data_IF_612449782890
#
_entry.id   IF_612449782890
#
_cell.length_a   1.000
_cell.length_b   1.000
_cell.length_c   1.000
_cell.angle_alpha   90.00
_cell.angle_beta   90.00
_cell.angle_gamma   90.00
#
_symmetry.space_group_name_H-M   'P 1'
#
loop_
_entity.id
_entity.type
_entity.pdbx_description
1 polymer ?
#
# COMPACT_ATOMS: atom_id res chain seq x y z
N UNK A 1 22.75 -8.28 12.23
CA UNK A 1 22.96 -7.28 10.98
C UNK A 1 21.56 -6.28 12.28
N UNK A 2 22.12 -5.27 13.02
CA UNK A 2 20.83 -4.32 13.69
C UNK A 2 20.31 -3.54 12.77
N UNK A 3 18.55 -3.82 12.51
CA UNK A 3 18.09 -2.95 11.78
C UNK A 3 17.88 -1.93 12.49
N UNK A 4 17.42 -0.82 12.19
CA UNK A 4 16.98 0.61 12.50
C UNK A 4 15.45 0.83 12.37
N UNK A 5 14.96 1.79 13.25
CA UNK A 5 13.47 1.99 13.38
C UNK A 5 13.85 3.41 13.92
N UNK A 6 13.05 4.28 13.13
CA UNK A 6 12.67 5.54 13.54
C UNK A 6 11.80 6.12 14.79
N UNK A 7 11.58 7.18 15.75
CA UNK A 7 10.41 7.22 16.46
C UNK A 7 9.52 8.01 15.81
N UNK A 8 8.48 7.75 15.80
CA UNK A 8 6.86 8.27 15.11
C UNK A 8 6.87 9.96 15.89
N UNK A 9 7.33 9.87 16.97
CA UNK A 9 6.81 11.28 17.99
C UNK A 9 8.12 12.33 17.29
N UNK A 10 9.01 12.02 17.38
CA UNK A 10 10.56 13.03 17.41
C UNK A 10 11.51 12.63 16.11
N UNK A 11 11.19 11.32 15.10
CA UNK A 11 12.31 11.14 13.95
C UNK A 11 13.29 10.67 14.63
N UNK A 12 13.87 10.39 16.23
CA UNK A 12 14.89 10.45 16.46
C UNK A 12 15.59 8.80 15.50
N UNK A 13 16.40 8.12 15.18
CA UNK A 13 17.34 6.88 15.03
C UNK A 13 17.54 6.11 15.87
N UNK A 14 16.67 4.62 16.09
CA UNK A 14 16.83 3.65 17.32
C UNK A 14 17.00 2.87 16.50
N UNK A 15 17.61 1.86 17.78
CA UNK A 15 18.60 0.39 17.43
C UNK A 15 17.02 -0.26 17.13
N UNK A 16 16.79 -1.31 16.35
CA UNK A 16 15.82 -2.15 16.29
C UNK A 16 15.51 -3.09 17.31
N UNK A 17 16.08 -2.86 18.33
CA UNK A 17 15.71 -3.57 19.37
C UNK A 17 15.53 -2.99 20.84
N UNK A 18 15.04 -1.64 20.58
CA UNK A 18 15.08 -0.61 21.34
C UNK A 18 13.20 -0.59 21.68
N UNK A 19 13.13 -0.56 22.79
CA UNK A 19 11.04 -0.29 23.14
C UNK A 19 11.03 1.06 23.50
N UNK A 20 11.69 1.97 23.48
CA UNK A 20 11.21 3.53 23.48
C UNK A 20 12.61 4.12 22.70
N UNK A 21 11.67 5.10 22.45
CA UNK A 21 13.23 6.02 21.69
C UNK A 21 13.71 6.73 22.86
N UNK A 22 15.41 6.60 22.14
CA UNK A 22 16.25 6.84 22.81
C UNK A 22 16.35 8.71 23.80
N UNK A 23 15.77 9.32 22.87
CA UNK A 23 15.23 10.57 23.09
C UNK A 23 14.46 11.24 23.48
N UNK A 24 13.09 10.89 23.33
CA UNK A 24 11.57 11.20 23.77
C UNK A 24 10.85 10.56 24.66
N UNK A 25 11.54 9.69 24.91
CA UNK A 25 10.78 8.04 25.57
C UNK A 25 9.69 7.49 24.89
N UNK A 26 9.43 7.84 24.49
CA UNK A 26 8.42 7.31 23.37
C UNK A 26 8.67 5.76 22.70
N UNK A 27 7.10 4.66 22.64
CA UNK A 27 6.83 3.87 21.96
C UNK A 27 7.63 3.71 20.64
N UNK A 28 8.45 2.94 20.11
CA UNK A 28 9.03 2.86 18.94
C UNK A 28 7.80 1.58 18.69
N UNK A 29 6.96 2.20 17.71
CA UNK A 29 5.93 1.46 16.44
C UNK A 29 6.98 0.54 16.00
N UNK A 30 7.02 -0.58 16.41
CA UNK A 30 7.74 -1.73 15.64
C UNK A 30 6.03 -2.88 15.55
N UNK A 31 6.69 -3.70 13.97
CA UNK A 31 5.85 -4.76 13.67
C UNK A 31 5.72 -5.93 15.16
N UNK A 32 7.05 -5.63 15.78
CA UNK A 32 6.77 -6.69 16.99
C UNK A 32 7.11 -6.18 18.29
N UNK A 33 7.18 -5.03 18.39
CA UNK A 33 7.13 -3.93 20.07
C UNK A 33 6.12 -2.85 20.41
N UNK A 34 5.30 -3.06 20.68
CA UNK A 34 4.10 -2.32 20.97
C UNK A 34 4.26 -2.85 22.36
N UNK A 35 4.19 -1.81 23.27
CA UNK A 35 4.00 -1.70 24.87
C UNK A 35 2.66 -2.50 25.24
N UNK A 36 1.59 -2.15 24.72
CA UNK A 36 0.56 -3.19 24.95
C UNK A 36 0.78 -4.30 23.63
N UNK A 37 0.85 -6.00 24.35
CA UNK A 37 0.78 -6.52 23.30
C UNK A 37 -0.10 -7.51 22.62
N UNK A 38 -1.03 -6.35 22.70
CA UNK A 38 -2.27 -6.38 22.32
C UNK A 38 -2.30 -6.51 21.08
N UNK A 39 -2.92 -7.50 20.06
CA UNK A 39 -2.96 -8.13 18.94
C UNK A 39 -4.47 -7.65 18.84
N UNK A 40 -5.63 -7.64 17.55
CA UNK A 40 -6.36 -7.81 17.39
C UNK A 40 -7.39 -9.03 17.39
N UNK A 41 -7.93 -9.70 17.70
CA UNK A 41 -7.99 -11.13 17.85
C UNK A 41 -9.50 -11.83 17.64
N UNK A 42 -10.30 -10.18 17.52
CA UNK A 42 -11.76 -10.78 17.24
C UNK A 42 -12.63 -9.65 16.37
N UNK A 43 -13.70 -9.78 15.87
CA UNK A 43 -14.24 -8.62 15.26
C UNK A 43 -15.22 -7.67 15.93
N UNK A 44 -15.76 -8.14 17.40
CA UNK A 44 -16.05 -7.33 18.64
C UNK A 44 -14.84 -6.07 19.24
N UNK A 45 -13.24 -6.86 19.35
CA UNK A 45 -12.34 -6.30 19.83
C UNK A 45 -11.89 -4.98 18.33
N UNK A 46 -12.22 -5.36 17.44
CA UNK A 46 -11.98 -4.36 16.53
C UNK A 46 -13.11 -3.26 16.44
N UNK A 47 -13.85 -3.40 16.51
CA UNK A 47 -15.33 -2.45 16.49
C UNK A 47 -14.92 -1.98 18.20
N UNK A 48 -14.65 -2.13 18.83
CA UNK A 48 -14.73 -2.16 20.20
C UNK A 48 -14.40 -0.07 20.16
N UNK A 49 -15.65 0.40 21.07
CA UNK A 49 -15.70 1.84 21.30
C UNK A 49 -14.40 2.74 21.35
N UNK A 50 -13.46 1.78 22.07
CA UNK A 50 -12.01 2.41 22.44
C UNK A 50 -11.34 3.23 21.35
N UNK A 51 -11.57 1.93 20.01
CA UNK A 51 -10.82 2.63 18.71
C UNK A 51 -11.50 3.29 17.99
N UNK A 52 -12.94 3.28 18.04
CA UNK A 52 -13.86 4.82 17.46
C UNK A 52 -12.82 5.81 17.73
N UNK A 53 -12.57 5.93 19.35
CA UNK A 53 -12.14 7.14 20.01
C UNK A 53 -11.21 7.41 19.44
N UNK A 54 -10.21 6.62 19.45
CA UNK A 54 -8.74 7.14 18.93
C UNK A 54 -8.83 7.62 17.66
N UNK A 55 -9.87 6.39 16.36
CA UNK A 55 -9.56 7.24 15.07
C UNK A 55 -10.26 8.61 15.29
N UNK A 56 -11.29 9.04 16.08
CA UNK A 56 -11.89 10.51 15.94
C UNK A 56 -10.96 11.09 16.82
N UNK A 57 -10.57 11.33 18.13
CA UNK A 57 -9.39 11.88 18.62
C UNK A 57 -7.91 11.93 18.44
N UNK A 58 -7.57 11.49 16.93
CA UNK A 58 -6.01 11.38 15.93
C UNK A 58 -5.86 12.19 15.76
N UNK A 59 -4.94 12.99 15.57
CA UNK A 59 -4.31 14.07 14.74
C UNK A 59 -2.74 12.83 14.20
N UNK A 60 -3.01 12.71 12.60
CA UNK A 60 -2.15 12.61 12.04
C UNK A 60 -1.17 13.66 11.41
N UNK A 61 -0.15 13.48 12.14
CA UNK A 61 0.75 14.75 11.87
C UNK A 61 1.68 14.77 10.67
N UNK A 62 2.38 15.54 9.91
CA UNK A 62 3.12 15.15 9.57
C UNK A 62 4.41 14.53 9.34
N UNK A 63 5.21 14.82 11.02
CA UNK A 63 6.23 14.17 11.12
C UNK A 63 5.70 12.35 11.62
N UNK A 64 4.20 12.15 12.17
CA UNK A 64 4.14 11.17 12.41
C UNK A 64 3.63 9.69 11.16
N UNK A 65 3.32 10.61 10.19
CA UNK A 65 3.07 10.44 8.41
C UNK A 65 5.03 9.95 8.11
N UNK A 66 5.47 11.15 7.78
CA UNK A 66 7.10 10.83 7.12
C UNK A 66 8.24 9.44 8.31
N UNK A 67 7.63 9.44 9.94
CA UNK A 67 7.96 8.28 10.03
C UNK A 67 7.51 6.75 9.47
N UNK A 68 6.01 7.25 9.45
CA UNK A 68 5.04 5.34 8.91
C UNK A 68 5.99 5.90 7.36
N UNK A 69 6.08 6.32 6.67
CA UNK A 69 6.62 6.09 5.14
C UNK A 69 8.12 5.41 5.24
N UNK A 70 9.12 6.08 6.50
CA UNK A 70 10.43 5.53 6.54
C UNK A 70 10.29 4.29 6.90
N UNK A 71 9.54 3.72 8.05
CA UNK A 71 9.24 2.33 8.33
C UNK A 71 9.11 1.31 7.04
N UNK A 72 8.34 1.80 6.36
CA UNK A 72 7.95 1.45 5.02
C UNK A 72 9.25 0.72 4.32
N UNK A 73 10.20 1.93 4.00
CA UNK A 73 11.32 2.11 3.35
C UNK A 73 11.89 1.25 3.79
N UNK A 74 12.31 1.36 5.03
CA UNK A 74 13.45 0.69 6.00
C UNK A 74 13.01 -1.04 5.95
N UNK A 75 11.37 -1.31 5.71
CA UNK A 75 11.13 -2.62 5.99
C UNK A 75 11.38 -3.46 4.15
N UNK A 76 11.59 -2.37 3.44
CA UNK A 76 11.93 -2.99 1.92
C UNK A 76 13.28 -3.02 1.57
N UNK A 77 14.10 -1.75 2.38
CA UNK A 77 16.09 -2.12 2.39
C UNK A 77 16.62 -3.85 3.39
N UNK A 78 15.39 -3.98 3.84
CA UNK A 78 15.81 -4.90 4.99
C UNK A 78 15.58 -6.31 3.93
N UNK A 79 14.27 -6.58 3.37
CA UNK A 79 13.88 -7.50 3.00
C UNK A 79 13.91 -7.96 1.52
N UNK A 80 15.17 -6.78 0.49
CA UNK A 80 15.80 -6.79 -0.61
C UNK A 80 16.49 -7.40 -0.96
N UNK A 81 16.77 -8.92 -1.72
CA UNK A 81 17.79 -9.33 -2.39
C UNK A 81 18.51 -9.10 -3.43
N UNK A 82 19.31 -8.82 -4.07
CA UNK A 82 19.72 -8.42 -5.42
C UNK A 82 20.72 -9.65 -5.51
N UNK A 83 20.77 -9.95 -7.01
CA UNK A 83 21.71 -11.09 -7.37
C UNK A 83 22.67 -9.95 -8.56
N UNK A 84 23.93 -11.02 -8.81
CA UNK A 84 24.44 -10.14 -9.60
C UNK A 84 23.65 -10.34 -11.42
N UNK A 85 23.72 -9.41 -11.87
CA UNK A 85 23.22 -9.35 -13.40
C UNK A 85 21.56 -9.71 -13.96
N UNK A 86 21.05 -9.16 -12.90
CA UNK A 86 19.66 -9.20 -12.91
C UNK A 86 19.45 -8.33 -14.00
N UNK A 87 18.02 -8.97 -14.89
CA UNK A 87 17.60 -8.43 -15.82
C UNK A 87 16.60 -7.31 -15.06
N UNK A 88 15.69 -6.41 -15.93
CA UNK A 88 14.54 -5.16 -15.23
C UNK A 88 13.89 -6.08 -14.33
N UNK A 89 13.43 -6.85 -15.34
CA UNK A 89 12.50 -7.47 -14.64
C UNK A 89 12.49 -8.30 -13.19
N UNK A 90 13.28 -9.13 -13.10
CA UNK A 90 14.21 -9.89 -12.24
C UNK A 90 14.25 -8.59 -10.67
N UNK A 91 15.15 -7.59 -11.06
CA UNK A 91 15.02 -6.40 -10.44
C UNK A 91 13.75 -6.34 -9.86
N UNK A 92 12.44 -5.75 -10.69
CA UNK A 92 11.37 -5.10 -10.16
C UNK A 92 10.92 -6.18 -9.58
N UNK A 93 11.01 -7.75 -9.73
CA UNK A 93 10.68 -8.58 -8.68
C UNK A 93 11.33 -8.99 -7.19
N UNK A 94 12.35 -8.89 -7.08
CA UNK A 94 13.09 -8.24 -6.03
C UNK A 94 12.72 -7.18 -5.03
N UNK A 95 12.12 -6.27 -5.86
CA UNK A 95 11.60 -5.48 -4.92
C UNK A 95 10.70 -5.76 -4.79
N UNK A 96 9.30 -6.27 -5.23
CA UNK A 96 7.90 -6.65 -4.81
C UNK A 96 8.09 -7.96 -3.77
N UNK A 97 9.37 -8.43 -3.96
CA UNK A 97 9.12 -9.66 -3.12
C UNK A 97 9.61 -9.00 -1.43
N UNK A 98 10.49 -7.70 -1.62
CA UNK A 98 10.77 -7.40 -0.52
C UNK A 98 9.61 -6.99 0.40
N UNK A 99 8.31 -6.93 -0.17
CA UNK A 99 7.17 -6.57 0.50
C UNK A 99 5.46 -7.81 0.71
N UNK A 100 6.08 -8.06 -0.78
CA UNK A 100 4.84 -9.46 -0.64
C UNK A 100 5.15 -10.21 -1.09
N UNK A 101 4.25 -11.46 -1.21
CA UNK A 101 5.02 -12.77 -1.58
C UNK A 101 3.88 -12.59 -3.10
N UNK A 102 5.42 -12.55 -4.04
CA UNK A 102 5.41 -12.60 -5.73
C UNK A 102 5.16 -14.44 -5.84
N UNK A 103 4.66 -14.67 -6.37
CA UNK A 103 3.76 -16.31 -7.40
C UNK A 103 3.68 -15.82 -9.12
N UNK A 104 3.94 -16.77 -9.62
CA UNK A 104 4.25 -17.07 -10.61
C UNK A 104 2.66 -18.13 -11.32
N UNK A 105 1.65 -17.71 -12.59
CA UNK A 105 0.83 -18.66 -13.04
C UNK A 105 1.29 -19.31 -14.60
N UNK A 106 1.03 -20.26 -14.96
CA UNK A 106 1.50 -20.45 -16.52
C UNK A 106 0.17 -21.25 -16.81
N UNK A 107 -0.94 -20.68 -17.00
CA UNK A 107 -2.07 -20.74 -17.69
C UNK A 107 -3.17 -19.46 -17.27
N UNK A 108 -3.27 -18.71 -18.41
CA UNK A 108 -4.52 -17.75 -18.10
C UNK A 108 -4.51 -16.46 -18.79
N UNK A 109 -5.42 -16.19 -19.77
CA UNK A 109 -5.48 -14.77 -20.41
C UNK A 109 -5.51 -13.33 -19.46
N UNK A 110 -5.50 -13.42 -17.83
CA UNK A 110 -6.13 -12.41 -17.21
C UNK A 110 -4.43 -11.82 -16.71
N UNK A 111 -4.42 -10.69 -16.99
CA UNK A 111 -3.12 -9.68 -16.35
C UNK A 111 -3.37 -10.31 -14.75
N UNK A 112 -2.27 -10.00 -14.17
CA UNK A 112 -1.58 -10.44 -12.79
C UNK A 112 -2.94 -9.81 -11.80
N UNK A 113 -2.73 -10.47 -10.52
CA UNK A 113 -3.98 -10.07 -9.58
C UNK A 113 -3.21 -9.90 -8.14
N UNK A 114 -3.67 -8.72 -7.41
CA UNK A 114 -3.09 -8.40 -5.82
C UNK A 114 -4.19 -8.73 -5.00
N UNK A 115 -4.08 -10.45 -3.70
CA UNK A 115 -4.79 -10.65 -3.03
C UNK A 115 -3.96 -10.60 -1.82
N UNK A 116 -4.74 -10.70 -0.76
CA UNK A 116 -3.98 -10.83 0.49
C UNK A 116 -2.35 -11.31 0.84
N UNK A 117 -1.72 -10.04 0.00
CA UNK A 117 -0.40 -10.11 0.37
C UNK A 117 0.26 -10.87 -0.65
N UNK A 118 -0.56 -11.37 -2.19
CA UNK A 118 0.46 -11.84 -2.43
C UNK A 118 0.31 -11.51 -4.09
N UNK A 119 1.29 -11.03 -4.89
CA UNK A 119 1.11 -10.76 -6.21
C UNK A 119 1.29 -12.22 -7.17
N UNK A 120 0.07 -11.45 -7.77
CA UNK A 120 0.66 -13.21 -8.82
C UNK A 120 0.66 -12.42 -10.22
N UNK A 121 2.19 -12.83 -10.96
CA UNK A 121 2.38 -12.99 -12.21
C UNK A 121 1.80 -13.78 -13.18
N UNK A 122 1.38 -13.68 -14.39
CA UNK A 122 1.64 -14.33 -15.68
C UNK A 122 2.62 -14.27 -16.11
N UNK A 123 3.56 -15.74 -16.55
CA UNK A 123 4.73 -15.58 -16.73
C UNK A 123 4.44 -15.87 -18.55
N UNK A 124 3.45 -15.88 -19.06
CA UNK A 124 3.00 -16.09 -20.40
C UNK A 124 3.26 -14.98 -21.56
N UNK A 125 2.99 -13.81 -20.44
CA UNK A 125 3.31 -12.06 -20.98
C UNK A 125 4.96 -11.90 -20.89
N UNK A 126 5.30 -10.80 -22.23
CA UNK A 126 6.57 -10.59 -22.23
C UNK A 126 6.68 -9.69 -20.90
N UNK A 127 8.09 -9.04 -20.76
CA UNK A 127 8.78 -8.72 -19.86
C UNK A 127 8.12 -7.18 -19.48
N UNK A 128 8.05 -6.81 -20.35
CA UNK A 128 7.17 -5.18 -20.03
C UNK A 128 6.03 -5.41 -19.47
N UNK A 129 4.62 -6.20 -20.14
CA UNK A 129 3.66 -6.38 -19.24
C UNK A 129 3.74 -6.90 -18.24
N UNK A 130 5.02 -7.85 -17.84
CA UNK A 130 4.92 -8.34 -16.20
C UNK A 130 5.66 -7.07 -15.26
N UNK A 131 6.72 -6.35 -15.64
CA UNK A 131 7.07 -5.55 -15.14
C UNK A 131 5.57 -4.38 -14.95
N UNK A 132 4.84 -3.88 -15.74
CA UNK A 132 3.86 -3.32 -15.70
C UNK A 132 3.04 -3.79 -14.36
N UNK A 133 2.55 -5.27 -14.59
CA UNK A 133 1.70 -5.70 -13.49
C UNK A 133 2.41 -5.42 -12.10
N UNK A 134 3.80 -5.86 -12.47
CA UNK A 134 4.27 -5.71 -10.97
C UNK A 134 4.04 -4.49 -10.16
N UNK A 135 4.15 -3.26 -11.09
CA UNK A 135 4.58 -2.16 -10.26
C UNK A 135 2.92 -1.52 -9.98
N UNK A 136 2.06 -1.72 -10.92
CA UNK A 136 0.41 -2.00 -10.55
C UNK A 136 -0.07 -1.91 -9.15
N UNK A 137 0.18 -3.82 -9.17
CA UNK A 137 0.12 -4.47 -7.95
C UNK A 137 0.75 -4.06 -6.69
N UNK A 138 1.53 -3.74 -6.88
CA UNK A 138 2.77 -3.60 -5.57
C UNK A 138 2.14 -2.27 -5.25
N UNK A 139 1.67 -0.88 -5.61
CA UNK A 139 0.88 0.16 -5.32
C UNK A 139 0.13 -0.25 -5.04
N UNK A 140 -0.86 -0.89 -4.86
CA UNK A 140 -2.29 -1.34 -4.18
C UNK A 140 -1.73 -1.97 -2.96
N UNK A 141 -1.07 -2.75 -2.65
CA UNK A 141 0.32 -3.25 -1.59
C UNK A 141 0.69 -2.29 -0.72
N UNK A 142 1.40 -1.42 -1.32
CA UNK A 142 2.21 -0.39 -0.41
C UNK A 142 1.12 1.00 -0.09
N UNK A 143 -0.07 1.06 -1.32
CA UNK A 143 -1.48 2.06 -0.29
C UNK A 143 -2.04 0.95 0.83
N UNK A 144 -2.27 -0.31 0.95
CA UNK A 144 -2.48 -1.34 2.02
C UNK A 144 -1.80 -0.75 3.25
N UNK A 145 -0.27 -0.96 3.14
CA UNK A 145 0.80 -1.10 3.88
C UNK A 145 0.95 0.28 4.95
N UNK A 146 0.71 1.72 3.79
CA UNK A 146 0.26 2.92 4.38
C UNK A 146 -0.88 2.53 5.39
N UNK A 147 -2.26 2.84 4.89
CA UNK A 147 -3.49 2.54 5.63
C UNK A 147 -2.85 1.49 6.96
N UNK A 148 -2.50 0.50 6.73
CA UNK A 148 -2.23 -0.37 8.00
C UNK A 148 -1.53 0.38 9.22
N UNK A 149 -0.19 0.25 8.72
CA UNK A 149 0.75 1.12 9.31
C UNK A 149 0.11 2.77 10.35
N UNK A 150 -0.87 3.42 9.29
CA UNK A 150 -1.14 4.34 10.51
C UNK A 150 -2.60 3.71 11.48
N UNK A 151 -3.04 2.86 11.34
CA UNK A 151 -4.22 2.33 11.98
C UNK A 151 -3.39 1.60 13.21
N UNK A 152 -2.22 0.45 12.62
CA UNK A 152 -1.21 0.41 14.10
C UNK A 152 -0.93 1.68 14.98
N UNK A 153 -0.51 2.79 14.12
CA UNK A 153 0.20 4.10 15.02
C UNK A 153 -1.44 4.36 15.74
N UNK A 154 -2.43 4.78 15.13
CA UNK A 154 -3.68 5.28 15.80
C UNK A 154 -3.87 4.88 16.82
N UNK A 155 -4.08 3.07 16.69
CA UNK A 155 -4.86 1.85 17.71
C UNK A 155 -3.84 1.89 18.30
N UNK A 156 -2.41 1.88 18.09
CA UNK A 156 -1.25 1.33 19.13
C UNK A 156 -1.55 0.13 19.28
N UNK A 157 -2.04 -1.00 18.07
CA UNK A 157 -1.62 -2.52 17.98
C UNK A 157 -1.08 -3.31 17.10
N UNK A 158 -0.71 -4.66 17.72
CA UNK A 158 0.36 -4.99 16.47
C UNK A 158 0.12 -5.53 15.22
N UNK A 159 0.86 -5.03 14.19
CA UNK A 159 0.28 -6.50 13.08
C UNK A 159 -0.70 -7.57 13.47
N UNK A 160 -2.04 -8.15 12.59
CA UNK A 160 -2.43 -9.27 13.20
C UNK A 160 -3.16 -9.65 11.49
N UNK A 161 -3.07 -11.00 11.16
CA UNK A 161 -4.50 -11.15 10.47
C UNK A 161 -5.82 -10.86 10.08
N UNK A 162 -6.72 -10.40 11.59
CA UNK A 162 -7.56 -9.40 11.28
C UNK A 162 -7.45 -7.94 10.84
N UNK A 163 -6.25 -7.14 11.36
CA UNK A 163 -5.90 -5.71 10.72
C UNK A 163 -5.69 -6.05 9.58
N UNK A 164 -4.57 -7.14 8.86
CA UNK A 164 -4.62 -6.56 7.45
C UNK A 164 -6.26 -7.35 6.65
N UNK A 165 -6.97 -8.00 7.32
CA UNK A 165 -8.65 -8.67 6.56
C UNK A 165 -9.44 -7.05 6.73
N UNK A 166 -9.31 -6.31 7.73
CA UNK A 166 -9.91 -4.90 8.04
C UNK A 166 -9.69 -4.04 6.86
N UNK A 167 -8.50 -4.00 6.96
CA UNK A 167 -7.66 -3.16 5.62
C UNK A 167 -8.00 -3.57 4.20
N UNK A 168 -7.72 -5.27 4.19
CA UNK A 168 -7.86 -5.51 2.73
C UNK A 168 -9.79 -5.04 2.22
N UNK A 169 -10.62 -5.08 3.29
CA UNK A 169 -11.95 -5.14 3.14
C UNK A 169 -12.19 -3.50 3.24
N UNK A 170 -11.42 -2.78 3.53
CA UNK A 170 -11.66 -1.05 3.78
C UNK A 170 -11.15 -0.71 2.44
N UNK A 171 -10.28 -0.97 1.61
CA UNK A 171 -9.36 -1.06 0.16
C UNK A 171 -10.77 -1.47 -0.83
N UNK A 172 -11.50 -2.43 -0.49
CA UNK A 172 -12.98 -2.71 -0.97
C UNK A 172 -13.80 -1.59 -1.50
N UNK A 173 -13.73 -0.73 -0.45
CA UNK A 173 -15.11 0.35 -0.48
C UNK A 173 -14.98 1.09 -1.65
N UNK A 174 -15.69 1.56 -2.80
CA UNK A 174 -15.52 2.00 -3.71
C UNK A 174 -14.40 3.53 -3.58
N UNK A 175 -14.62 4.05 -2.54
CA UNK A 175 -14.33 5.53 -2.81
C UNK A 175 -12.37 5.27 -2.04
N UNK A 176 -12.33 3.97 -1.66
CA UNK A 176 -11.20 3.65 -1.51
C UNK A 176 -10.45 2.96 -2.67
N UNK A 177 -11.01 2.62 -3.25
CA UNK A 177 -10.57 1.52 -4.22
C UNK A 177 -10.12 2.50 -5.47
N UNK A 178 -11.20 3.48 -5.59
CA UNK A 178 -11.24 4.73 -6.47
C UNK A 178 -9.44 5.35 -6.41
N UNK A 179 -9.04 5.43 -4.78
CA UNK A 179 -8.30 6.21 -4.36
C UNK A 179 -6.86 5.00 -4.74
N UNK A 180 -7.28 3.90 -4.67
CA UNK A 180 -5.81 2.99 -4.57
C UNK A 180 -5.67 3.16 -6.32
N UNK A 181 -6.60 2.41 -7.37
CA UNK A 181 -6.44 2.97 -8.58
C UNK A 181 -5.80 4.31 -9.11
N UNK A 182 -5.87 4.96 -8.61
CA UNK A 182 -5.37 6.88 -9.22
C UNK A 182 -3.82 6.77 -8.53
N UNK A 183 -3.57 5.64 -8.01
CA UNK A 183 -2.35 5.85 -6.80
C UNK A 183 -1.45 4.75 -8.01
N UNK A 184 -2.11 3.70 -8.22
CA UNK A 184 -1.37 2.87 -9.28
C UNK A 184 -1.13 3.01 -10.46
N UNK A 185 -2.29 4.00 -10.85
CA UNK A 185 -1.94 4.94 -12.46
C UNK A 185 -1.13 6.10 -12.80
N UNK A 186 -0.38 6.65 -11.23
CA UNK A 186 -0.03 7.54 -11.03
C UNK A 186 1.89 7.17 -10.47
N UNK A 187 2.16 6.09 -10.10
CA UNK A 187 3.11 5.00 -9.89
C UNK A 187 3.91 4.59 -11.29
N UNK A 188 2.62 4.12 -12.48
CA UNK A 188 2.77 3.86 -13.69
C UNK A 188 3.31 4.72 -14.60
N UNK A 189 2.74 6.00 -14.42
CA UNK A 189 3.43 7.57 -15.15
C UNK A 189 4.19 7.56 -14.48
N UNK A 190 4.97 7.53 -13.53
CA UNK A 190 6.60 7.76 -13.56
C UNK A 190 7.48 6.62 -13.24
N UNK A 191 7.19 5.38 -14.04
CA UNK A 191 8.23 4.48 -14.28
C UNK A 191 7.94 3.97 -15.84
N UNK A 192 6.90 4.20 -16.23
CA UNK A 192 6.55 3.37 -17.37
C UNK A 192 6.48 4.57 -18.59
N UNK A 193 6.55 4.01 -19.91
CA UNK A 193 6.15 5.08 -20.84
C UNK A 193 4.65 5.71 -21.13
N UNK A 194 4.49 7.12 -21.46
CA UNK A 194 2.87 7.29 -21.25
C UNK A 194 2.01 6.87 -22.20
N UNK A 195 2.34 6.11 -23.25
CA UNK A 195 1.73 4.94 -24.10
C UNK A 195 1.53 3.49 -23.44
N UNK A 196 1.88 2.95 -22.31
CA UNK A 196 1.43 2.23 -21.45
C UNK A 196 0.57 2.60 -20.14
N UNK A 197 0.71 3.76 -19.62
CA UNK A 197 -0.34 4.60 -18.67
C UNK A 197 -2.08 4.29 -18.47
N UNK A 198 -2.31 3.61 -18.33
CA UNK A 198 -4.23 3.16 -18.16
C UNK A 198 -4.41 3.80 -17.25
N UNK A 199 -5.44 4.86 -16.83
CA UNK A 199 -6.57 5.41 -15.96
C UNK A 199 -7.75 4.30 -15.99
N UNK A 200 -8.00 3.24 -16.82
CA UNK A 200 -9.32 2.63 -17.27
C UNK A 200 -9.96 1.74 -16.07
N UNK A 201 -9.64 1.82 -14.90
CA UNK A 201 -10.01 1.08 -13.81
C UNK A 201 -10.56 2.18 -12.63
N UNK A 202 -9.47 3.00 -12.96
CA UNK A 202 -10.39 4.92 -12.48
C UNK A 202 -11.10 5.06 -12.86
N UNK A 203 -11.57 5.41 -14.15
CA UNK A 203 -12.40 5.68 -14.95
C UNK A 203 -13.45 5.24 -14.60
N UNK A 204 -13.38 3.56 -14.68
CA UNK A 204 -14.53 2.96 -14.36
C UNK A 204 -15.20 3.18 -13.23
N UNK A 205 -14.55 2.80 -11.93
CA UNK A 205 -15.00 3.13 -10.96
C UNK A 205 -15.68 4.47 -10.64
N UNK A 206 -14.67 5.74 -11.04
CA UNK A 206 -15.61 6.95 -11.15
C UNK A 206 -16.56 6.85 -12.10
N UNK A 207 -17.12 6.34 -12.93
CA UNK A 207 -18.32 6.54 -13.57
C UNK A 207 -19.22 5.66 -12.73
N UNK A 208 -18.94 4.32 -11.89
CA UNK A 208 -19.93 3.56 -11.18
C UNK A 208 -20.55 4.01 -9.91
N UNK A 209 -19.63 5.57 -9.48
CA UNK A 209 -20.11 7.03 -8.35
C UNK A 209 -20.19 7.92 -9.00
N UNK A 210 -21.39 7.77 -10.43
CA UNK A 210 -21.63 9.05 -10.79
C UNK A 210 -20.90 10.19 -10.77
N UNK A 211 -19.64 10.19 -11.01
CA UNK A 211 -18.64 11.11 -10.90
C UNK A 211 -18.87 11.65 -10.04
N UNK A 212 -19.43 11.13 -8.57
CA UNK A 212 -19.48 12.01 -7.36
C UNK A 212 -18.28 13.68 -7.13
N UNK A 213 -18.46 14.60 -7.23
CA UNK A 213 -16.99 15.86 -7.47
C UNK A 213 -16.90 15.66 -5.90
N UNK A 214 -17.78 15.75 -4.55
CA UNK A 214 -16.59 15.04 -3.49
C UNK A 214 -16.20 14.01 -3.33
N UNK A 215 -16.43 13.06 -3.50
CA UNK A 215 -15.73 12.09 -3.44
C UNK A 215 -14.44 12.00 -4.02
N UNK A 216 -14.40 12.46 -5.92
CA UNK A 216 -13.58 12.67 -6.52
C UNK A 216 -12.59 13.65 -6.53
N UNK A 217 -13.03 14.98 -5.27
CA UNK A 217 -12.29 16.00 -4.77
C UNK A 217 -11.54 15.37 -3.72
N UNK A 218 -12.07 14.77 -2.56
CA UNK A 218 -11.39 14.01 -1.61
C UNK A 218 -10.28 13.00 -2.48
N UNK A 219 -10.98 12.23 -3.15
CA UNK A 219 -9.84 10.82 -3.95
C UNK A 219 -8.39 11.77 -4.04
N UNK A 220 -8.92 12.86 -5.04
CA UNK A 220 -7.27 14.02 -5.59
C UNK A 220 -6.63 13.68 -4.62
N UNK A 221 -7.29 14.71 -3.55
CA UNK A 221 -6.35 15.25 -2.38
C UNK A 221 -5.70 14.30 -1.83
N UNK A 222 -6.45 13.26 -1.19
CA UNK A 222 -5.59 11.89 -0.30
C UNK A 222 -4.51 11.06 -1.91
N UNK A 223 -4.90 10.80 -3.24
CA UNK A 223 -4.12 9.76 -3.83
C UNK A 223 -3.14 10.47 -4.76
N UNK A 224 -3.09 12.20 -4.69
CA UNK A 224 -2.06 12.68 -4.90
C UNK A 224 -0.90 12.53 -4.02
N UNK A 225 -1.13 12.69 -2.75
CA UNK A 225 -0.04 12.96 -1.72
C UNK A 225 0.15 11.28 -1.36
N UNK A 226 -0.34 10.52 -1.24
CA UNK A 226 -0.06 8.84 -1.16
C UNK A 226 0.38 8.65 -2.27
N UNK A 227 0.33 8.69 -3.47
CA UNK A 227 1.14 8.20 -4.99
C UNK A 227 2.67 9.23 -4.89
N UNK A 228 2.65 10.40 -4.66
CA UNK A 228 4.25 10.78 -4.03
C UNK A 228 4.70 9.92 -3.10
N UNK A 229 3.75 9.42 -1.69
CA UNK A 229 4.49 8.72 -0.96
C UNK A 229 5.21 7.25 -1.45
N UNK A 230 4.09 6.54 -2.35
CA UNK A 230 4.88 5.57 -2.32
C UNK A 230 5.82 5.60 -3.88
N UNK A 231 5.78 6.38 -5.47
CA UNK A 231 6.41 6.95 -5.29
C UNK A 231 8.21 6.81 -5.19
N UNK A 232 8.12 7.94 -3.69
CA UNK A 232 9.08 8.08 -2.91
C UNK A 232 9.74 6.33 -2.38
N UNK A 233 8.86 5.93 -1.51
CA UNK A 233 9.25 4.66 -1.43
C UNK A 233 9.81 3.94 -2.43
N UNK A 234 9.44 3.17 -4.22
CA UNK A 234 9.67 2.97 -4.67
C UNK A 234 11.33 3.30 -5.18
N UNK A 235 11.11 4.45 -5.62
CA UNK A 235 12.70 5.49 -6.26
C UNK A 235 13.46 5.07 -4.80
N UNK A 236 13.58 4.47 -4.06
CA UNK A 236 14.53 4.22 -3.10
C UNK A 236 15.28 2.80 -3.68
N UNK A 237 14.89 2.07 -4.82
CA UNK A 237 15.11 0.87 -5.18
C UNK A 237 14.93 0.69 -6.90
N UNK A 238 14.25 1.32 -7.43
CA UNK A 238 14.18 1.82 -8.48
C UNK A 238 15.04 3.01 -8.94
N UNK A 239 16.31 3.30 -8.86
CA UNK A 239 17.06 4.26 -9.23
C UNK A 239 16.99 4.50 -11.03
N UNK A 240 17.58 5.70 -11.26
CA UNK A 240 17.51 6.47 -12.94
C UNK A 240 17.81 5.27 -13.85
N UNK A 241 19.10 4.47 -13.72
CA UNK A 241 18.93 3.53 -14.76
C UNK A 241 18.64 2.08 -14.35
N UNK A 242 18.02 1.87 -13.78
CA UNK A 242 16.59 1.15 -13.58
C UNK A 242 15.28 1.19 -14.24
N UNK A 243 14.81 2.39 -14.16
CA UNK A 243 13.62 3.31 -14.77
C UNK A 243 13.99 3.20 -16.37
N UNK A 244 15.01 3.46 -16.46
CA UNK A 244 15.46 4.03 -18.25
C UNK A 244 15.27 2.36 -18.77
N UNK A 245 16.15 1.42 -18.23
CA UNK A 245 16.02 0.37 -18.70
C UNK A 245 14.57 -0.70 -18.40
N UNK A 246 14.02 -0.04 -17.68
CA UNK A 246 12.30 -0.85 -17.91
C UNK A 246 11.60 -0.13 -18.96
N UNK A 247 11.95 1.33 -18.96
CA UNK A 247 11.16 1.59 -20.50
C UNK A 247 12.08 1.28 -21.68
N UNK A 248 13.16 0.68 -21.58
CA UNK A 248 13.58 0.23 -22.77
C UNK A 248 13.21 -1.26 -23.43
N UNK A 249 12.47 -1.99 -22.01
CA UNK A 249 11.67 -3.22 -22.23
C UNK A 249 10.43 -3.46 -23.51
N UNK A 250 9.76 -2.05 -23.12
CA UNK A 250 8.49 -1.64 -23.46
C UNK A 250 8.59 -1.36 -25.34
N UNK A 251 9.92 -0.80 -25.56
CA UNK A 251 10.91 -0.46 -26.54
C UNK A 251 11.26 -1.91 -27.62
N UNK A 252 11.77 -2.99 -26.75
CA UNK A 252 12.04 -3.84 -27.09
C UNK A 252 11.47 -4.85 -27.24
N UNK A 253 10.29 -5.14 -26.52
CA UNK A 253 9.24 -6.06 -26.45
C UNK A 253 8.03 -5.54 -27.69
N UNK A 254 7.80 -4.68 -28.26
CA UNK A 254 7.16 -3.76 -29.30
C UNK A 254 5.76 -3.75 -28.42
N UNK A 255 5.80 -3.65 -27.45
CA UNK A 255 4.27 -4.39 -26.43
C UNK A 255 2.83 -3.23 -26.95
N UNK A 256 1.79 -3.49 -27.36
CA UNK A 256 0.90 -2.95 -27.58
C UNK A 256 0.35 -1.37 -27.08
N UNK A 257 0.24 -0.34 -27.84
CA UNK A 257 0.15 0.87 -26.30
C UNK A 257 -1.56 0.69 -25.84
N UNK A 258 -2.03 0.71 -24.76
CA UNK A 258 -2.70 0.69 -24.21
C UNK A 258 -3.25 2.02 -23.43
N UNK A 259 -2.60 3.57 -23.45
CA UNK A 259 -2.88 4.47 -22.67
C UNK A 259 -4.51 4.75 -22.95
N UNK A 260 -4.71 5.16 -21.45
CA UNK A 260 -6.44 5.67 -21.64
C UNK A 260 -5.97 6.87 -20.37
N UNK A 261 -6.47 8.06 -21.12
CA UNK A 261 -6.42 8.87 -20.03
C UNK A 261 -7.23 9.09 -18.89
N UNK A 262 -7.26 10.04 -17.70
CA UNK A 262 -8.12 10.24 -16.63
C UNK A 262 -9.23 10.89 -17.59
N UNK A 263 -10.49 10.71 -17.31
CA UNK A 263 -11.72 11.28 -17.88
C UNK A 263 -12.50 12.54 -17.38
N UNK A 264 -11.94 13.23 -16.16
CA UNK A 264 -11.79 14.05 -15.59
C UNK A 264 -11.09 14.90 -15.17
N UNK A 265 -10.94 16.23 -14.95
CA UNK A 265 -10.19 17.01 -14.60
C UNK A 265 -9.17 16.69 -13.72
N UNK A 266 -7.71 16.71 -14.04
CA UNK A 266 -7.24 15.97 -12.69
C UNK A 266 -7.08 17.15 -11.96
N UNK A 267 -7.55 17.37 -10.55
CA UNK A 267 -6.87 18.71 -9.59
C UNK A 267 -5.54 18.21 -9.01
N UNK A 268 -4.83 18.46 -9.06
CA UNK A 268 -3.50 18.54 -8.29
C UNK A 268 -3.56 19.42 -7.03
N UNK A 269 -4.22 19.40 -5.92
CA UNK A 269 -4.09 19.75 -4.54
C UNK A 269 -2.83 19.07 -3.94
N UNK A 270 -1.79 19.79 -3.94
CA UNK A 270 -0.43 19.07 -2.81
C UNK A 270 -0.18 19.95 -1.87
N UNK A 271 -1.40 19.59 -0.89
CA UNK A 271 -1.47 20.13 0.91
C UNK A 271 -1.18 18.91 1.52
N UNK A 272 -0.40 18.56 2.04
CA UNK A 272 0.08 17.06 3.34
C UNK A 272 -0.72 17.41 4.24
N UNK A 273 -0.87 18.51 5.05
CA UNK A 273 -2.25 18.63 6.22
C UNK A 273 -3.27 18.73 5.33
N UNK A 274 -4.19 18.65 4.85
CA UNK A 274 -5.25 18.17 4.06
C UNK A 274 -5.43 17.04 3.62
N UNK A 275 -4.44 16.51 2.90
CA UNK A 275 -4.43 14.97 2.86
C UNK A 275 -4.11 14.13 3.63
N UNK A 276 -3.32 14.39 5.40
CA UNK A 276 -3.50 13.57 6.21
C UNK A 276 -5.01 13.95 6.97
N UNK A 277 -5.67 15.01 6.96
CA UNK A 277 -7.23 14.95 7.44
C UNK A 277 -7.97 14.15 6.31
N UNK A 278 -7.84 14.31 4.98
CA UNK A 278 -8.94 13.94 4.65
C UNK A 278 -8.50 11.81 4.38
N UNK A 279 -7.21 11.49 4.66
CA UNK A 279 -6.89 10.29 5.05
C UNK A 279 -7.72 9.66 6.06
N UNK A 280 -7.51 10.45 7.08
CA UNK A 280 -8.40 10.06 8.97
C UNK A 280 -9.65 10.21 8.14
N UNK A 281 -10.13 10.75 7.69
CA UNK A 281 -11.51 10.74 7.70
C UNK A 281 -12.36 9.78 6.78
N UNK A 282 -10.92 9.70 5.96
CA UNK A 282 -11.82 7.99 5.00
C UNK A 282 -11.27 7.38 6.11
N UNK A 283 -10.58 6.91 6.62
CA UNK A 283 -10.18 5.86 7.61
C UNK A 283 -11.56 5.66 8.51
N UNK A 284 -12.31 6.62 8.82
CA UNK A 284 -12.97 6.86 10.35
C UNK A 284 -14.39 6.60 9.35
N UNK A 285 -14.58 7.16 8.59
CA UNK A 285 -16.19 6.96 7.95
C UNK A 285 -16.34 5.43 7.48
N UNK A 286 -15.09 4.81 6.70
CA UNK A 286 -14.81 3.59 6.22
C UNK A 286 -14.98 2.26 7.67
N UNK A 287 -14.24 2.67 8.68
CA UNK A 287 -14.71 2.14 10.01
C UNK A 287 -16.09 1.96 10.45
N UNK A 288 -16.67 2.94 10.28
CA UNK A 288 -18.14 3.50 10.77
C UNK A 288 -19.02 2.51 9.82
N UNK A 289 -18.60 2.63 8.51
CA UNK A 289 -19.68 1.52 7.38
C UNK A 289 -19.68 0.62 7.48
N UNK A 290 -18.10 -0.44 7.78
CA UNK A 290 -17.66 -1.65 8.28
C UNK A 290 -17.97 -2.39 9.30
N UNK A 291 -18.34 -1.34 10.40
CA UNK A 291 -19.16 -1.91 11.66
C UNK A 291 -21.10 -2.32 11.40
N UNK A 292 -20.95 -2.47 10.25
CA UNK A 292 -22.38 -2.80 9.91
C UNK A 292 -21.97 -4.54 9.59
N UNK A 293 -23.33 -5.04 10.32
CA UNK A 293 -23.28 -6.46 9.98
C UNK A 293 -22.79 -6.98 9.13
N UNK A 294 -23.47 -5.95 7.82
CA UNK A 294 -23.24 -6.40 6.56
C UNK A 294 -21.76 -6.61 5.98
N UNK A 295 -21.03 -5.66 6.64
CA UNK A 295 -19.72 -6.07 6.13
C UNK A 295 -18.83 -6.89 7.18
N UNK A 296 -19.51 -7.39 8.20
CA UNK A 296 -18.62 -8.50 9.13
C UNK A 296 -18.17 -9.69 8.50
N UNK A 297 -18.84 -10.42 7.53
CA UNK A 297 -18.79 -11.20 7.07
C UNK A 297 -17.42 -11.52 6.32
N UNK A 298 -17.48 -10.01 5.35
CA UNK A 298 -16.51 -10.22 4.36
C UNK A 298 -15.37 -10.16 5.19
N UNK A 299 -14.94 -9.01 6.22
CA UNK A 299 -14.07 -9.09 7.46
C UNK A 299 -13.28 -10.09 7.67
N UNK A 300 -14.21 -11.27 7.98
CA UNK A 300 -13.83 -12.73 8.96
C UNK A 300 -13.61 -13.59 7.44
N UNK A 301 -13.83 -13.61 6.41
CA UNK A 301 -13.56 -14.43 4.88
C UNK A 301 -11.91 -13.49 4.71
N UNK A 302 -11.59 -12.69 4.82
CA UNK A 302 -10.51 -11.75 4.23
C UNK A 302 -9.45 -12.51 5.28
N UNK A 303 -10.01 -12.56 6.72
CA UNK A 303 -9.23 -12.87 7.52
C UNK A 303 -8.41 -14.58 7.62
N UNK A 304 -9.34 -15.34 7.25
CA UNK A 304 -9.71 -16.85 7.05
C UNK A 304 -8.02 -16.94 5.82
N UNK A 305 -8.17 -15.89 5.33
CA UNK A 305 -7.54 -15.97 3.56
C UNK A 305 -5.58 -15.71 4.24
N UNK A 306 -5.91 -14.65 5.03
CA UNK A 306 -4.30 -13.67 5.42
C UNK A 306 -3.94 -15.28 6.20
N UNK A 307 -4.63 -15.60 7.23
CA UNK A 307 -4.29 -16.65 8.26
C UNK A 307 -3.27 -17.86 7.65
N UNK A 308 -4.41 -18.11 6.67
CA UNK A 308 -4.10 -19.50 5.61
C UNK A 308 -2.59 -18.98 4.89
N UNK A 309 -2.48 -17.59 4.65
CA UNK A 309 -0.82 -17.12 3.72
C UNK A 309 0.17 -16.74 4.87
N UNK A 310 -0.86 -16.50 6.05
CA UNK A 310 1.12 -16.50 7.14
C UNK A 310 1.29 -17.74 7.52
N UNK A 311 0.61 -19.07 7.38
CA UNK A 311 1.31 -20.08 7.97
C UNK A 311 1.73 -20.54 7.00
N UNK A 312 1.68 -20.69 5.72
CA UNK A 312 2.64 -20.72 4.45
C UNK A 312 3.66 -20.42 4.44
N UNK A 313 4.14 -18.80 4.91
CA UNK A 313 4.90 -18.38 5.16
C UNK A 313 6.06 -18.68 6.17
N UNK A 314 5.65 -19.59 7.50
CA UNK A 314 6.41 -20.05 8.34
C UNK A 314 6.75 -21.55 8.06
N UNK A 315 6.33 -22.12 6.68
CA UNK A 315 6.29 -23.42 6.33
C UNK A 315 8.04 -23.38 5.11
N UNK A 316 7.98 -22.08 5.07
CA UNK A 316 8.95 -21.86 3.39
C UNK A 316 10.60 -21.39 4.38
#
# INVERSE_FOLDING_TARGET
MTFKIYCSICGYENNSNNTLCQRCNEFLHKDNILSDNKQLNSIDELFANIYHQKLNDAILTLDSYEVIIQNIIESGENGIIYRKNMTPLERVVAIAKAYSIVITKEIGNNYGEYAYNVICIDKTFDSSIQIATILHELTHHLFNEILKQILIYVWNVKKSPLLDAFVQTLVSLPPVLLASEYCASKTEERYLPKEYVSYSSFNQIAGDLNYDGKILLNTFVIANGISESIIRILSNFIDNQLEDKIRQEFERNNTEEIANPICIEDRIINNPILRNVYLMNMITESYELLNDENYRHLIERNRDLFEKAYEKIKTD
#
